data_IF_191613190135
#
_entry.id   IF_191613190135
#
_cell.length_a   1.000
_cell.length_b   1.000
_cell.length_c   1.000
_cell.angle_alpha   90.00
_cell.angle_beta   90.00
_cell.angle_gamma   90.00
#
_symmetry.space_group_name_H-M   'P 1'
#
loop_
_entity.id
_entity.type
_entity.pdbx_description
1 polymer ?
#
# COMPACT_ATOMS: atom_id res chain seq x y z
N UNK A 1 13.18 40.98 3.40
CA UNK A 1 12.71 40.02 4.23
C UNK A 1 12.57 38.48 3.43
N UNK A 2 13.30 37.51 3.95
CA UNK A 2 12.89 36.12 3.24
C UNK A 2 11.48 35.72 3.64
N UNK A 3 11.00 35.06 2.39
CA UNK A 3 9.79 34.29 3.04
C UNK A 3 9.65 32.86 3.77
N UNK A 4 9.15 33.02 5.03
CA UNK A 4 9.56 31.79 5.56
C UNK A 4 8.72 30.67 5.18
N UNK A 5 9.40 29.53 5.38
CA UNK A 5 9.44 28.15 4.35
C UNK A 5 8.53 27.62 5.03
N UNK A 6 6.75 28.21 4.57
CA UNK A 6 5.71 27.33 5.65
C UNK A 6 5.31 26.48 5.28
N UNK A 7 5.37 24.90 5.82
CA UNK A 7 5.73 23.66 5.67
C UNK A 7 4.06 23.20 6.39
N UNK A 8 2.95 22.74 5.31
CA UNK A 8 1.85 22.54 5.75
C UNK A 8 1.66 21.20 6.12
N UNK A 9 1.45 20.20 7.20
CA UNK A 9 0.76 19.06 7.58
C UNK A 9 -0.65 18.89 7.00
N UNK A 10 -0.58 18.17 6.29
CA UNK A 10 -2.12 16.98 5.96
C UNK A 10 -3.04 17.06 6.85
N UNK A 11 -2.60 16.23 7.98
CA UNK A 11 -3.21 16.46 9.54
C UNK A 11 -3.95 17.08 9.60
N UNK A 12 -3.11 18.51 9.27
CA UNK A 12 -3.42 20.04 10.02
C UNK A 12 -4.27 20.72 8.78
N UNK A 13 -4.40 20.21 7.60
CA UNK A 13 -5.29 20.67 6.87
C UNK A 13 -6.26 20.24 6.95
N UNK A 14 -6.74 18.87 6.89
CA UNK A 14 -8.07 18.06 7.39
C UNK A 14 -8.72 18.49 7.99
N UNK A 15 -8.03 18.92 9.35
CA UNK A 15 -8.65 19.72 10.54
C UNK A 15 -9.68 20.94 9.98
N UNK A 16 -9.09 21.42 9.32
CA UNK A 16 -9.26 22.93 8.94
C UNK A 16 -10.86 22.78 7.61
N UNK A 17 -10.08 21.92 6.62
CA UNK A 17 -11.14 21.75 5.61
C UNK A 17 -12.00 20.87 5.71
N UNK A 18 -13.71 20.86 5.09
CA UNK A 18 -14.40 20.36 5.10
C UNK A 18 -15.03 20.25 3.92
N UNK A 19 -15.73 18.97 3.74
CA UNK A 19 -16.67 18.76 2.32
C UNK A 19 -17.28 19.87 2.16
N UNK A 20 -17.65 20.55 2.97
CA UNK A 20 -19.48 21.60 3.02
C UNK A 20 -18.26 22.85 2.46
N UNK A 21 -17.27 23.17 2.66
CA UNK A 21 -16.63 24.17 2.45
C UNK A 21 -16.24 24.28 1.05
N UNK A 22 -15.53 23.15 0.40
CA UNK A 22 -15.19 22.66 -0.62
C UNK A 22 -16.30 22.41 -1.70
N UNK A 23 -17.33 21.81 -1.06
CA UNK A 23 -19.13 21.90 -1.90
C UNK A 23 -19.50 23.67 -2.15
N UNK A 24 -19.79 24.11 -1.38
CA UNK A 24 -20.29 25.47 -1.57
C UNK A 24 -18.95 26.55 -2.75
N UNK A 25 -18.25 26.38 -2.41
CA UNK A 25 -17.15 26.79 -3.68
C UNK A 25 -17.76 26.24 -5.12
N UNK A 26 -17.64 24.68 -4.93
CA UNK A 26 -17.70 24.07 -6.19
C UNK A 26 -19.15 24.71 -6.58
N UNK A 27 -19.73 25.37 -6.36
CA UNK A 27 -21.95 25.77 -6.25
C UNK A 27 -22.70 25.06 -6.13
N UNK A 28 -22.40 24.20 -5.33
CA UNK A 28 -23.11 22.70 -4.12
C UNK A 28 -24.08 24.06 -3.83
N UNK A 29 -25.78 23.73 -3.46
CA UNK A 29 -26.48 24.34 -2.30
C UNK A 29 -27.04 23.47 -1.70
N UNK A 30 -27.52 24.11 -0.18
CA UNK A 30 -28.54 23.31 0.68
C UNK A 30 -29.41 22.98 0.11
N UNK A 31 -29.89 21.60 0.00
CA UNK A 31 -31.40 21.07 -0.12
C UNK A 31 -32.27 21.58 0.67
N UNK A 32 -32.76 22.73 0.28
CA UNK A 32 -33.91 23.40 2.35
C UNK A 32 -34.94 21.92 2.10
N UNK A 33 -35.22 21.48 0.78
CA UNK A 33 -36.66 20.47 1.26
C UNK A 33 -36.05 19.25 1.87
N UNK A 34 -34.97 19.41 1.53
CA UNK A 34 -34.23 17.45 2.76
C UNK A 34 -34.27 17.90 4.06
N UNK A 35 -33.90 19.06 4.73
CA UNK A 35 -33.82 19.52 6.58
C UNK A 35 -32.37 19.35 6.40
N UNK A 36 -31.96 20.11 7.96
CA UNK A 36 -30.85 19.98 7.92
C UNK A 36 -30.81 18.89 9.47
N UNK A 37 -30.31 17.80 9.51
CA UNK A 37 -30.20 16.35 10.47
C UNK A 37 -28.64 16.44 10.56
N UNK A 38 -28.73 15.06 11.05
CA UNK A 38 -27.33 14.85 11.17
C UNK A 38 -26.40 14.70 10.23
N UNK A 39 -27.27 14.78 8.75
CA UNK A 39 -26.82 14.95 7.94
C UNK A 39 -27.03 15.95 6.90
N UNK A 40 -26.60 16.96 5.75
CA UNK A 40 -27.16 17.95 4.76
C UNK A 40 -27.04 17.36 3.49
N UNK A 41 -27.93 17.30 2.74
CA UNK A 41 -28.28 17.21 1.23
C UNK A 41 -27.74 19.12 0.94
N UNK A 42 -26.72 18.53 -0.16
CA UNK A 42 -25.59 19.50 -0.69
C UNK A 42 -26.40 18.75 -2.80
N UNK A 43 -26.53 19.99 -3.42
CA UNK A 43 -26.85 20.00 -4.88
C UNK A 43 -26.54 21.05 -5.82
N UNK A 44 -26.00 20.19 -6.89
CA UNK A 44 -24.87 20.78 -7.48
C UNK A 44 -25.96 21.19 -9.23
N UNK A 45 -26.45 22.56 -9.16
CA UNK A 45 -27.65 22.61 -10.26
C UNK A 45 -29.36 23.04 -9.79
N UNK A 46 -29.89 23.19 -10.75
CA UNK A 46 -31.09 23.44 -10.11
C UNK A 46 -32.25 23.02 -10.86
N UNK A 47 -33.50 21.99 -10.83
CA UNK A 47 -34.19 21.52 -11.93
C UNK A 47 -34.07 20.60 -12.31
N UNK A 48 -34.17 20.78 -13.88
CA UNK A 48 -33.66 19.53 -14.79
C UNK A 48 -32.70 19.91 -15.26
N UNK A 49 -31.48 20.48 -14.70
CA UNK A 49 -29.99 20.53 -15.04
C UNK A 49 -29.59 20.26 -13.51
N UNK A 50 -30.11 19.78 -12.73
CA UNK A 50 -29.36 18.98 -11.58
C UNK A 50 -28.18 17.85 -12.14
N UNK A 51 -27.32 17.92 -11.32
CA UNK A 51 -25.95 17.73 -11.85
C UNK A 51 -25.22 16.70 -11.17
N UNK A 52 -25.65 17.16 -9.70
CA UNK A 52 -24.91 16.10 -8.96
C UNK A 52 -25.82 16.42 -7.39
N UNK A 53 -25.56 15.50 -6.45
CA UNK A 53 -26.36 15.45 -5.30
C UNK A 53 -25.45 14.71 -3.88
N UNK A 54 -24.58 15.31 -3.37
CA UNK A 54 -24.05 14.70 -2.43
C UNK A 54 -24.49 15.07 -0.30
N UNK A 55 -24.59 13.69 -0.17
CA UNK A 55 -24.87 13.71 0.88
C UNK A 55 -23.74 13.69 2.56
N UNK A 56 -23.43 14.78 3.14
CA UNK A 56 -22.09 14.95 4.23
C UNK A 56 -22.65 14.95 5.25
N UNK A 57 -22.04 14.22 6.18
CA UNK A 57 -22.06 13.96 7.29
C UNK A 57 -21.29 14.43 8.43
N UNK A 58 -21.56 14.30 9.31
CA UNK A 58 -20.92 14.72 10.58
C UNK A 58 -20.29 16.18 10.23
N UNK A 59 -21.26 16.91 10.07
CA UNK A 59 -21.10 18.60 10.06
C UNK A 59 -19.97 19.43 10.72
N UNK A 60 -20.37 18.68 12.15
CA UNK A 60 -19.16 19.91 13.37
C UNK A 60 -18.34 19.55 13.34
N UNK A 61 -17.57 18.57 12.25
CA UNK A 61 -16.17 18.16 12.54
C UNK A 61 -15.88 17.65 11.46
N UNK A 62 -15.22 18.78 10.73
CA UNK A 62 -14.25 18.64 9.16
C UNK A 62 -13.55 17.80 9.35
N UNK A 63 -12.92 17.61 10.06
CA UNK A 63 -11.48 16.39 10.11
C UNK A 63 -12.56 14.78 9.71
N UNK A 64 -13.71 15.01 10.46
CA UNK A 64 -14.83 13.27 9.98
C UNK A 64 -15.33 13.55 9.20
N UNK A 65 -15.34 14.84 8.47
CA UNK A 65 -17.08 14.82 7.51
C UNK A 65 -16.79 13.67 6.17
N UNK A 66 -17.75 13.27 5.53
CA UNK A 66 -17.64 12.27 5.08
C UNK A 66 -19.00 12.62 4.00
N UNK A 67 -18.57 11.94 2.28
CA UNK A 67 -19.72 12.74 1.32
C UNK A 67 -20.47 11.20 1.61
N UNK A 68 -21.94 10.71 0.58
CA UNK A 68 -22.25 9.91 0.50
C UNK A 68 -23.32 10.23 -1.34
N UNK A 69 -22.97 9.82 -2.42
CA UNK A 69 -24.19 10.09 -3.36
C UNK A 69 -24.87 8.25 -3.19
N UNK A 70 -26.40 8.97 -3.99
CA UNK A 70 -27.00 7.93 -3.65
C UNK A 70 -26.42 6.27 -4.86
N UNK A 71 -26.25 6.96 -5.71
CA UNK A 71 -25.35 5.33 -6.60
C UNK A 71 -24.19 4.93 -5.71
N UNK A 72 -24.11 5.48 -4.25
CA UNK A 72 -22.91 4.65 -3.50
C UNK A 72 -21.75 5.22 -3.08
N UNK A 73 -20.89 6.03 -4.16
CA UNK A 73 -19.92 6.59 -4.16
C UNK A 73 -20.22 7.45 -2.71
N UNK A 74 -18.97 7.73 -2.42
CA UNK A 74 -18.72 8.01 -1.11
C UNK A 74 -16.86 8.56 -0.59
N UNK A 75 -16.69 9.12 0.06
CA UNK A 75 -15.08 9.30 0.23
C UNK A 75 -14.91 10.57 1.66
N UNK A 76 -13.84 10.97 1.52
CA UNK A 76 -13.68 12.36 3.01
C UNK A 76 -13.89 13.67 1.62
N UNK A 77 -12.86 14.41 2.25
CA UNK A 77 -12.65 16.02 1.63
C UNK A 77 -11.63 15.60 0.30
N UNK A 78 -10.35 14.69 0.92
CA UNK A 78 -9.09 14.77 -0.03
C UNK A 78 -9.47 14.01 -1.48
N UNK A 79 -10.95 13.09 -1.09
CA UNK A 79 -11.59 12.14 -2.28
C UNK A 79 -12.25 13.53 -3.12
N UNK A 80 -13.47 14.32 -2.49
CA UNK A 80 -14.24 15.19 -3.03
C UNK A 80 -13.31 15.88 -4.03
N UNK A 81 -12.07 16.77 -3.51
CA UNK A 81 -11.33 17.88 -4.20
C UNK A 81 -10.75 16.83 -5.02
N UNK A 82 -9.98 15.57 -5.17
CA UNK A 82 -9.41 15.06 -6.16
C UNK A 82 -10.81 14.59 -7.24
N UNK A 83 -12.05 14.05 -7.22
CA UNK A 83 -12.86 14.30 -7.88
C UNK A 83 -13.30 15.62 -8.89
N UNK A 84 -13.11 16.65 -8.45
CA UNK A 84 -13.21 18.04 -8.96
C UNK A 84 -12.64 18.83 -9.13
N UNK A 85 -10.99 18.35 -9.58
CA UNK A 85 -10.03 18.84 -8.84
C UNK A 85 -9.50 20.08 -10.56
N UNK A 86 -10.33 19.52 -11.40
CA UNK A 86 -10.25 19.94 -12.53
C UNK A 86 -10.70 21.74 -12.74
N UNK A 87 -12.27 21.68 -11.37
CA UNK A 87 -12.80 22.92 -11.35
C UNK A 87 -11.67 23.98 -10.41
N UNK A 88 -10.67 23.51 -10.05
CA UNK A 88 -9.62 24.71 -9.37
C UNK A 88 -8.53 24.96 -10.06
N UNK A 89 -8.25 26.24 -9.89
CA UNK A 89 -7.13 26.85 -10.94
C UNK A 89 -5.73 26.82 -9.91
N UNK A 90 -5.59 25.40 -9.95
CA UNK A 90 -4.36 25.19 -9.42
C UNK A 90 -3.27 24.48 -10.42
N UNK A 91 -2.10 24.57 -9.98
CA UNK A 91 -1.10 24.58 -11.12
C UNK A 91 -0.04 23.60 -10.23
N UNK A 92 0.45 22.20 -10.66
CA UNK A 92 1.17 21.27 -9.59
C UNK A 92 1.84 20.61 -10.76
N UNK A 93 2.67 19.80 -10.56
CA UNK A 93 3.68 18.64 -11.36
C UNK A 93 2.73 17.23 -10.70
N UNK A 94 2.01 17.45 -9.48
CA UNK A 94 1.57 16.12 -9.22
C UNK A 94 0.10 16.25 -9.10
N UNK A 95 -0.70 15.21 -8.97
CA UNK A 95 -2.44 15.50 -8.68
C UNK A 95 -2.74 15.74 -7.07
N UNK A 96 -1.40 15.13 -6.19
CA UNK A 96 -1.42 15.21 -5.11
C UNK A 96 -0.38 17.21 -4.66
N UNK A 97 -0.48 17.46 -5.02
CA UNK A 97 0.49 18.45 -5.37
C UNK A 97 -0.95 19.68 -5.07
N UNK A 98 -1.89 19.16 -6.14
CA UNK A 98 -2.98 20.04 -6.87
C UNK A 98 -3.89 20.09 -5.47
N UNK A 99 -3.81 19.39 -5.08
CA UNK A 99 -5.11 18.94 -4.22
C UNK A 99 -5.10 19.35 -2.85
N UNK A 100 -3.21 19.47 -2.50
CA UNK A 100 -2.57 20.31 -1.08
C UNK A 100 -2.77 21.77 -1.20
N UNK A 101 -2.46 22.09 -2.48
CA UNK A 101 -2.50 23.96 -2.77
C UNK A 101 -4.26 24.14 -2.39
N UNK A 102 -5.37 23.33 -3.02
CA UNK A 102 -6.45 23.66 -3.14
C UNK A 102 -6.90 23.79 -1.58
N UNK A 103 -6.44 22.63 -0.78
CA UNK A 103 -6.73 22.66 0.83
C UNK A 103 -6.25 23.47 1.45
N UNK A 104 -4.84 24.05 0.65
CA UNK A 104 -4.28 25.29 1.56
C UNK A 104 -4.93 26.41 1.51
N UNK A 105 -5.50 27.10 0.19
CA UNK A 105 -6.07 28.08 0.13
C UNK A 105 -7.78 27.99 1.23
N UNK A 106 -8.59 26.38 1.13
CA UNK A 106 -9.96 26.55 1.64
C UNK A 106 -9.01 26.74 3.19
N UNK A 107 -8.17 26.38 3.52
CA UNK A 107 -7.56 26.62 5.51
C UNK A 107 -7.30 27.47 5.97
N UNK A 108 -7.35 29.06 4.86
CA UNK A 108 -6.55 29.98 4.73
C UNK A 108 -5.01 30.00 4.98
N UNK A 109 -4.16 29.16 4.42
CA UNK A 109 -2.76 29.14 5.02
C UNK A 109 -2.25 29.29 3.89
N UNK A 110 -0.75 30.13 3.76
CA UNK A 110 -0.22 29.69 2.71
C UNK A 110 0.22 28.74 1.59
N UNK A 111 0.13 29.20 0.02
CA UNK A 111 0.52 27.91 -0.61
C UNK A 111 1.48 27.12 -0.60
N UNK A 112 1.56 25.91 -0.47
CA UNK A 112 3.06 25.16 -0.37
C UNK A 112 3.30 25.31 -1.29
N UNK A 113 4.99 26.12 -1.40
CA UNK A 113 5.70 25.99 -2.00
C UNK A 113 6.27 24.37 -2.53
N UNK A 114 5.83 23.96 -3.83
CA UNK A 114 6.30 22.80 -3.84
C UNK A 114 7.36 23.20 -5.26
N UNK A 115 7.80 23.94 -5.27
CA UNK A 115 9.16 24.65 -6.60
C UNK A 115 10.15 23.68 -6.19
N UNK A 116 10.22 22.72 -6.60
CA UNK A 116 11.57 21.80 -6.42
C UNK A 116 10.86 20.46 -6.55
N UNK A 117 11.31 19.61 -7.68
CA UNK A 117 11.09 18.15 -7.19
C UNK A 117 12.00 17.59 -6.52
N UNK A 118 11.32 17.25 -5.51
CA UNK A 118 11.77 16.40 -4.20
C UNK A 118 10.75 16.16 -3.20
N UNK A 119 9.38 16.06 -3.27
CA UNK A 119 8.42 15.62 -2.41
C UNK A 119 7.47 14.70 -2.43
N UNK A 120 8.46 13.68 -2.62
CA UNK A 120 8.25 12.14 -2.53
C UNK A 120 9.48 11.99 -1.27
N UNK A 121 10.28 12.51 -1.53
CA UNK A 121 11.65 12.51 -0.07
C UNK A 121 11.11 13.58 1.11
N UNK A 122 10.32 12.49 1.94
CA UNK A 122 10.08 13.20 3.33
C UNK A 122 10.92 14.07 3.91
N UNK A 123 10.96 15.07 4.59
CA UNK A 123 11.52 15.99 5.78
C UNK A 123 12.65 15.83 5.61
N UNK A 124 13.65 16.85 5.21
CA UNK A 124 14.92 17.45 5.59
C UNK A 124 14.76 17.69 6.85
N UNK A 125 14.60 17.04 7.16
CA UNK A 125 15.38 16.80 8.71
C UNK A 125 16.63 15.72 7.89
N UNK A 126 17.88 15.38 8.32
CA UNK A 126 18.45 14.76 7.95
C UNK A 126 17.81 13.23 7.65
N UNK A 127 18.03 12.58 6.82
CA UNK A 127 17.12 11.11 6.73
C UNK A 127 17.26 10.68 8.20
N UNK A 128 16.37 10.39 8.54
CA UNK A 128 15.98 9.82 9.73
C UNK A 128 16.86 8.42 9.66
N UNK A 129 18.34 8.28 10.13
CA UNK A 129 19.17 6.86 10.05
C UNK A 129 18.39 6.24 11.22
N UNK A 130 18.12 4.86 10.81
CA UNK A 130 17.40 3.87 11.71
C UNK A 130 18.82 3.68 12.71
N UNK A 131 18.32 4.25 14.11
CA UNK A 131 18.70 4.13 15.22
C UNK A 131 18.26 2.56 16.41
N UNK A 132 19.31 1.86 15.69
CA UNK A 132 19.05 0.40 16.36
C UNK A 132 19.18 0.51 17.89
N UNK A 133 19.60 1.36 18.99
CA UNK A 133 19.34 2.00 20.47
C UNK A 133 18.65 1.95 20.90
N UNK A 134 17.37 2.69 19.78
CA UNK A 134 15.79 2.89 19.92
C UNK A 134 14.87 1.34 20.53
N UNK A 135 15.37 0.60 19.60
CA UNK A 135 14.36 -0.99 19.90
C UNK A 135 14.77 -1.75 20.73
N UNK A 136 14.49 -2.65 21.42
CA UNK A 136 14.57 -3.04 22.17
C UNK A 136 14.30 -4.51 21.22
N UNK A 137 15.24 -5.91 20.89
CA UNK A 137 15.30 -6.65 20.18
C UNK A 137 15.55 -8.25 21.33
N UNK A 138 14.95 -9.08 20.41
CA UNK A 138 15.08 -10.74 20.80
C UNK A 138 14.87 -11.19 19.73
N UNK A 139 15.86 -12.44 19.76
CA UNK A 139 15.13 -13.85 19.03
C UNK A 139 13.82 -14.13 18.92
N UNK A 140 13.44 -15.02 18.08
CA UNK A 140 12.14 -15.41 17.74
C UNK A 140 12.04 -17.27 19.01
N UNK A 141 11.54 -16.94 20.02
CA UNK A 141 11.69 -18.21 21.05
C UNK A 141 10.61 -19.49 20.27
N UNK A 142 11.03 -20.12 19.85
CA UNK A 142 10.73 -21.62 18.65
C UNK A 142 9.86 -22.32 20.02
N UNK A 143 10.07 -22.20 21.36
CA UNK A 143 9.19 -23.06 21.92
C UNK A 143 7.80 -22.07 22.54
N UNK A 144 8.01 -20.56 22.28
CA UNK A 144 7.23 -19.74 22.25
C UNK A 144 6.30 -18.94 21.49
N UNK A 145 6.26 -19.34 20.54
CA UNK A 145 5.53 -18.78 19.30
C UNK A 145 4.57 -17.98 19.16
N UNK A 146 4.80 -16.48 18.70
CA UNK A 146 3.12 -15.63 19.46
C UNK A 146 1.57 -15.63 18.42
N UNK A 147 1.09 -16.19 19.01
CA UNK A 147 -0.42 -16.35 18.58
C UNK A 147 -0.32 -15.60 17.33
N UNK A 148 0.22 -14.27 16.83
CA UNK A 148 0.21 -13.89 15.92
C UNK A 148 -0.09 -14.33 14.28
N UNK A 149 1.12 -15.29 14.47
CA UNK A 149 1.51 -16.38 13.66
C UNK A 149 0.32 -17.56 13.00
N UNK A 150 -0.44 -17.86 13.95
CA UNK A 150 -1.82 -18.87 13.85
C UNK A 150 -2.72 -18.23 13.51
N UNK A 151 -2.96 -17.36 13.63
CA UNK A 151 -3.93 -16.06 13.51
C UNK A 151 -3.58 -15.56 11.74
N UNK A 152 -2.81 -15.76 11.29
CA UNK A 152 -2.04 -15.67 9.49
C UNK A 152 -2.15 -17.26 9.14
N UNK A 153 -2.47 -18.05 9.93
CA UNK A 153 -2.56 -19.70 9.45
C UNK A 153 -1.41 -20.06 9.34
N UNK A 154 0.25 -19.83 9.24
CA UNK A 154 1.09 -19.79 9.29
C UNK A 154 1.54 -20.83 10.65
N UNK A 155 1.53 -22.24 10.31
CA UNK A 155 2.49 -23.36 11.31
C UNK A 155 3.33 -22.85 11.71
N UNK A 156 3.76 -23.26 12.95
CA UNK A 156 4.67 -23.88 14.12
C UNK A 156 5.73 -24.22 12.91
N UNK A 157 5.92 -25.31 11.95
CA UNK A 157 6.94 -25.58 11.47
C UNK A 157 7.37 -24.61 10.54
N UNK A 158 7.09 -23.88 9.74
CA UNK A 158 7.27 -22.58 8.86
C UNK A 158 7.69 -21.47 9.70
N UNK A 159 7.14 -21.37 11.09
CA UNK A 159 7.90 -20.48 11.80
C UNK A 159 9.22 -20.64 12.50
N UNK A 160 9.06 -21.83 12.98
CA UNK A 160 10.85 -22.75 13.07
C UNK A 160 11.53 -22.47 12.03
N UNK A 161 11.31 -22.92 11.00
CA UNK A 161 12.22 -22.94 9.39
C UNK A 161 12.39 -20.96 9.56
N UNK A 162 11.80 -20.45 9.42
CA UNK A 162 12.17 -18.91 9.50
C UNK A 162 12.30 -17.62 10.30
N UNK A 163 12.34 -18.50 12.09
CA UNK A 163 12.66 -17.90 13.01
C UNK A 163 14.27 -17.12 13.05
N UNK A 164 15.31 -17.66 12.13
CA UNK A 164 16.60 -17.03 11.98
C UNK A 164 16.30 -16.11 11.45
N UNK A 165 15.41 -15.94 10.76
CA UNK A 165 15.08 -14.29 9.67
C UNK A 165 13.96 -13.36 10.67
N UNK A 166 13.58 -13.88 11.43
CA UNK A 166 12.63 -13.13 12.53
C UNK A 166 12.74 -12.64 13.76
N UNK A 167 12.79 -11.34 14.44
CA UNK A 167 12.85 -11.05 15.50
C UNK A 167 11.89 -10.77 16.13
N UNK A 168 11.66 -10.33 17.69
CA UNK A 168 10.69 -9.87 18.71
C UNK A 168 11.41 -8.28 18.88
N UNK A 169 10.60 -6.96 17.98
CA UNK A 169 10.59 -5.71 18.26
C UNK A 169 9.98 -5.11 19.31
N UNK A 170 10.38 -4.62 19.71
CA UNK A 170 9.92 -3.16 21.05
C UNK A 170 10.70 -1.84 20.39
N UNK A 171 9.47 -0.67 20.50
CA UNK A 171 10.04 0.51 20.63
C UNK A 171 10.14 1.19 22.10
N UNK A 172 11.26 1.51 22.40
CA UNK A 172 11.38 2.26 23.49
C UNK A 172 10.79 3.52 23.49
N UNK A 173 10.74 4.17 22.52
CA UNK A 173 10.09 5.72 22.59
C UNK A 173 8.59 5.43 22.21
N UNK A 174 7.30 4.22 22.07
CA UNK A 174 6.30 4.11 22.00
C UNK A 174 5.79 3.50 23.19
N UNK A 175 4.89 4.81 24.05
CA UNK A 175 4.16 5.03 25.08
C UNK A 175 3.14 4.27 24.89
N UNK A 176 2.58 3.65 24.12
CA UNK A 176 1.40 2.87 23.87
C UNK A 176 1.16 1.66 24.06
N UNK A 177 2.20 0.88 24.19
CA UNK A 177 2.60 -0.72 24.28
C UNK A 177 3.77 -0.52 24.38
N UNK A 178 3.78 -1.75 25.92
CA UNK A 178 4.47 -2.09 26.21
C UNK A 178 4.95 -3.54 25.96
N UNK A 179 4.72 -3.93 25.02
CA UNK A 179 5.09 -5.54 24.16
C UNK A 179 5.86 -5.48 23.18
N UNK A 180 6.22 -6.87 22.37
CA UNK A 180 7.27 -7.15 21.05
C UNK A 180 6.23 -7.34 19.96
N UNK A 181 6.05 -6.57 19.01
CA UNK A 181 6.12 -6.98 17.95
C UNK A 181 6.98 -7.84 16.86
N UNK A 182 6.58 -8.38 15.97
CA UNK A 182 6.72 -9.17 14.75
C UNK A 182 7.79 -8.23 14.27
N UNK A 183 9.20 -8.49 13.98
CA UNK A 183 10.25 -7.77 13.57
C UNK A 183 10.99 -8.94 12.58
N UNK A 184 10.88 -8.17 11.09
CA UNK A 184 11.42 -8.44 9.85
C UNK A 184 12.73 -8.01 9.48
N UNK A 185 13.75 -8.10 10.21
CA UNK A 185 15.19 -7.05 10.05
C UNK A 185 15.27 -6.91 8.11
N UNK A 186 15.83 -5.64 8.01
CA UNK A 186 16.08 -4.79 6.62
C UNK A 186 17.87 -4.92 6.91
N UNK A 187 18.21 -5.91 5.84
CA UNK A 187 19.68 -5.92 5.57
C UNK A 187 20.31 -5.40 4.33
N UNK A 188 21.32 -4.92 3.77
CA UNK A 188 22.10 -4.34 2.69
C UNK A 188 22.25 -5.36 2.05
N UNK A 189 22.88 -5.57 0.61
CA UNK A 189 23.63 -6.29 -0.50
C UNK A 189 24.92 -6.54 0.33
N UNK A 190 25.60 -7.54 1.16
CA UNK A 190 26.85 -7.51 1.50
C UNK A 190 26.92 -7.18 3.15
N UNK A 191 25.74 -6.95 3.81
CA UNK A 191 25.84 -6.74 5.40
C UNK A 191 24.78 -7.78 5.94
N UNK A 192 25.26 -7.89 7.42
CA UNK A 192 24.25 -8.74 7.48
C UNK A 192 23.76 -7.75 8.89
N UNK A 193 24.42 -6.55 8.77
CA UNK A 193 23.89 -5.46 9.87
C UNK A 193 22.32 -5.13 9.39
N UNK A 194 21.36 -5.49 10.28
CA UNK A 194 20.30 -4.65 10.75
C UNK A 194 20.21 -2.94 10.23
N UNK A 195 19.54 -2.45 9.52
CA UNK A 195 19.32 -0.96 8.88
C UNK A 195 17.62 -0.74 9.09
N UNK A 196 17.16 -1.08 9.45
CA UNK A 196 15.38 -1.32 9.56
C UNK A 196 14.76 -2.45 10.11
N UNK A 197 13.15 -2.30 10.09
CA UNK A 197 12.33 -3.54 10.43
C UNK A 197 11.06 -3.64 9.16
N UNK A 198 10.99 -4.27 8.81
CA UNK A 198 9.50 -4.37 8.50
C UNK A 198 8.51 -5.06 10.07
N UNK A 199 7.27 -4.09 10.61
CA UNK A 199 6.86 -4.62 11.84
C UNK A 199 5.69 -4.93 11.91
N UNK A 200 4.99 -6.52 12.03
CA UNK A 200 3.47 -6.38 12.46
C UNK A 200 3.53 -6.91 14.16
N UNK A 201 2.15 -6.39 13.94
CA UNK A 201 1.83 -6.66 15.66
C UNK A 201 0.09 -7.14 15.29
N UNK A 202 -0.52 -7.22 16.65
CA UNK A 202 -2.01 -7.77 17.11
C UNK A 202 -3.01 -6.70 16.45
N UNK A 203 -4.18 -7.00 15.95
CA UNK A 203 -5.27 -5.95 15.67
C UNK A 203 -4.85 -5.46 14.08
N UNK A 204 -3.77 -6.23 13.41
CA UNK A 204 -3.53 -5.84 12.12
C UNK A 204 -2.62 -4.72 11.80
N UNK A 205 -1.73 -4.46 12.92
CA UNK A 205 -1.30 -3.29 12.80
C UNK A 205 0.19 -3.80 12.21
N UNK A 206 0.52 -2.25 11.47
CA UNK A 206 1.26 -3.10 10.10
C UNK A 206 2.48 -1.66 10.46
N UNK A 207 3.39 -1.82 10.62
CA UNK A 207 4.28 -0.59 10.29
C UNK A 207 6.27 -0.52 10.04
N UNK A 208 6.70 -0.02 9.58
CA UNK A 208 8.35 -0.22 9.72
C UNK A 208 8.69 0.72 11.21
N UNK A 209 10.31 0.50 10.71
CA UNK A 209 10.52 1.04 12.42
C UNK A 209 11.04 2.20 11.42
N UNK A 210 11.23 3.34 12.78
CA UNK A 210 11.63 4.42 12.56
C UNK A 210 12.84 4.87 11.65
N UNK A 211 13.44 5.06 10.51
CA UNK A 211 14.61 5.45 9.84
C UNK A 211 14.39 3.97 8.81
N UNK A 212 14.19 3.23 8.89
CA UNK A 212 14.57 1.80 8.36
C UNK A 212 14.62 2.23 7.15
N UNK A 213 15.74 1.85 6.45
CA UNK A 213 16.23 2.17 5.35
C UNK A 213 15.45 1.26 4.24
N UNK A 214 14.50 2.16 3.45
CA UNK A 214 13.29 1.38 2.07
C UNK A 214 14.06 1.49 1.33
N UNK A 215 15.58 1.93 1.03
CA UNK A 215 16.09 2.54 -0.30
C UNK A 215 17.02 1.55 -0.81
N UNK A 216 17.61 0.47 -0.25
CA UNK A 216 19.22 -0.12 -0.23
C UNK A 216 18.52 -1.83 0.31
N UNK A 217 17.72 -1.74 1.26
CA UNK A 217 17.71 -2.94 2.01
C UNK A 217 16.12 -3.09 1.84
N UNK A 218 16.22 -4.95 2.48
CA UNK A 218 14.75 -5.53 2.28
C UNK A 218 15.41 -6.88 3.41
N UNK A 219 13.87 -6.90 3.85
CA UNK A 219 13.99 -8.35 4.77
C UNK A 219 14.18 -9.79 3.31
N UNK A 220 15.18 -10.62 3.71
CA UNK A 220 15.64 -11.30 3.05
C UNK A 220 15.84 -12.56 4.03
N UNK A 221 15.47 -13.46 3.69
CA UNK A 221 15.34 -14.73 4.53
C UNK A 221 16.06 -15.81 3.48
N UNK A 222 16.87 -15.98 3.55
CA UNK A 222 18.45 -16.97 2.53
C UNK A 222 18.44 -18.48 3.53
N UNK A 223 17.44 -19.54 2.68
CA UNK A 223 17.34 -20.75 2.80
C UNK A 223 18.29 -21.80 2.64
N UNK A 224 19.57 -20.98 1.99
CA UNK A 224 21.18 -21.85 1.41
C UNK A 224 22.03 -22.38 2.49
N UNK A 225 21.48 -21.48 3.68
CA UNK A 225 22.23 -22.46 4.80
C UNK A 225 23.70 -21.18 4.98
N UNK A 226 23.77 -20.33 4.56
CA UNK A 226 25.13 -19.07 4.25
C UNK A 226 25.64 -19.16 2.54
N UNK A 227 25.23 -20.16 2.24
CA UNK A 227 25.95 -20.57 0.89
C UNK A 227 25.23 -19.62 -0.28
N UNK A 228 25.13 -18.48 -0.15
CA UNK A 228 24.40 -17.70 -0.93
C UNK A 228 24.55 -17.99 -2.59
N UNK A 229 25.69 -18.18 -2.94
CA UNK A 229 26.59 -18.93 -4.47
C UNK A 229 24.99 -19.87 -5.13
N UNK A 230 25.22 -20.88 -3.86
CA UNK A 230 23.75 -21.81 -4.51
C UNK A 230 22.21 -21.33 -4.46
N UNK A 231 21.83 -20.29 -4.20
CA UNK A 231 20.93 -20.08 -4.35
C UNK A 231 20.27 -19.80 -5.70
N UNK A 232 19.18 -20.36 -5.98
CA UNK A 232 18.90 -20.05 -7.76
C UNK A 232 17.51 -19.89 -7.83
N UNK A 233 16.53 -18.90 -7.11
CA UNK A 233 15.63 -18.67 -6.89
C UNK A 233 15.22 -17.55 -6.23
N UNK A 234 14.92 -16.34 -6.18
CA UNK A 234 14.48 -15.02 -5.49
C UNK A 234 13.27 -14.95 -5.80
N UNK A 235 12.22 -15.05 -4.23
CA UNK A 235 11.07 -14.84 -4.47
C UNK A 235 10.62 -13.55 -3.88
N UNK A 236 10.03 -12.60 -4.58
CA UNK A 236 9.80 -11.48 -4.48
C UNK A 236 8.44 -10.92 -4.10
N UNK A 237 8.18 -10.70 -2.75
CA UNK A 237 6.95 -10.71 -2.18
C UNK A 237 6.37 -9.41 -1.61
N UNK A 238 5.18 -8.57 -1.37
CA UNK A 238 5.55 -7.17 -0.61
C UNK A 238 5.29 -7.10 0.49
N UNK A 239 5.09 -8.35 1.26
CA UNK A 239 5.41 -8.42 2.74
C UNK A 239 5.64 -9.70 3.12
N UNK A 240 6.47 -9.82 4.55
CA UNK A 240 6.81 -11.12 5.24
C UNK A 240 6.09 -11.64 5.14
N UNK A 241 4.56 -11.70 5.87
CA UNK A 241 3.44 -12.21 6.21
C UNK A 241 3.48 -13.27 4.51
N UNK A 242 2.99 -12.49 3.68
CA UNK A 242 2.92 -13.14 2.30
C UNK A 242 4.30 -14.44 1.77
N UNK A 243 5.42 -13.80 1.99
CA UNK A 243 6.64 -14.81 1.57
C UNK A 243 6.54 -15.81 2.62
N UNK A 244 6.41 -15.96 3.47
CA UNK A 244 6.10 -17.27 4.57
C UNK A 244 4.95 -17.75 4.42
N UNK A 245 3.78 -17.09 3.98
CA UNK A 245 2.66 -18.03 3.91
C UNK A 245 2.71 -18.70 2.26
N UNK A 246 3.71 -17.88 1.23
CA UNK A 246 3.81 -18.33 0.05
C UNK A 246 4.78 -19.72 0.27
N UNK A 247 5.73 -19.37 1.28
CA UNK A 247 7.13 -20.60 1.55
C UNK A 247 5.69 -21.47 2.18
N UNK A 248 5.12 -21.14 3.03
CA UNK A 248 4.17 -22.90 3.48
C UNK A 248 3.50 -23.41 2.33
N UNK A 249 2.78 -22.33 1.41
CA UNK A 249 2.15 -23.32 0.97
C UNK A 249 2.78 -24.34 -0.26
N UNK A 250 4.05 -23.70 -0.61
CA UNK A 250 4.91 -24.09 -2.14
C UNK A 250 5.86 -25.27 -1.59
N UNK A 251 6.11 -25.76 -0.07
CA UNK A 251 7.35 -26.13 0.82
C UNK A 251 7.40 -27.26 0.02
N UNK A 252 6.57 -28.42 -0.39
CA UNK A 252 7.12 -29.78 -1.11
C UNK A 252 7.57 -29.51 -2.38
N UNK A 253 7.23 -28.04 -2.80
CA UNK A 253 8.02 -27.83 -4.33
C UNK A 253 9.58 -26.65 -4.27
N UNK A 254 9.93 -26.78 -3.05
CA UNK A 254 10.99 -25.63 -3.05
C UNK A 254 12.09 -26.14 -2.32
N UNK A 255 13.71 -26.02 -3.06
CA UNK A 255 14.16 -26.75 -2.18
C UNK A 255 15.12 -25.76 -1.35
N UNK A 256 16.57 -25.87 -0.66
CA UNK A 256 16.78 -25.18 -0.25
C UNK A 256 17.51 -23.80 -0.74
N UNK A 257 17.86 -24.03 -1.96
CA UNK A 257 18.63 -23.36 -2.66
C UNK A 257 17.73 -22.18 -3.23
N UNK A 258 17.10 -21.60 -1.94
CA UNK A 258 16.30 -20.28 -2.49
C UNK A 258 16.20 -19.04 -1.58
N UNK A 259 15.87 -17.80 -1.59
CA UNK A 259 15.66 -16.73 -0.60
C UNK A 259 14.22 -16.00 -1.24
N UNK A 260 13.45 -15.88 0.21
CA UNK A 260 12.58 -15.26 0.14
C UNK A 260 12.83 -13.56 0.63
N UNK A 261 12.07 -12.91 -0.05
CA UNK A 261 12.29 -11.37 -0.46
C UNK A 261 11.19 -10.42 0.28
N UNK A 262 11.33 -10.08 1.66
CA UNK A 262 9.78 -8.88 1.35
C UNK A 262 10.35 -7.27 0.82
N UNK A 263 9.64 -6.73 0.82
CA UNK A 263 10.47 -5.26 0.44
C UNK A 263 9.03 -4.16 1.21
N UNK A 264 8.32 -4.74 2.00
CA UNK A 264 7.61 -4.14 3.16
C UNK A 264 6.56 -3.08 2.34
N UNK A 265 5.59 -3.62 0.93
CA UNK A 265 5.20 -2.67 -0.15
C UNK A 265 5.80 -1.92 -1.29
N UNK A 266 5.64 -1.07 -1.66
CA UNK A 266 6.51 -0.50 -3.15
C UNK A 266 7.53 -0.40 -2.86
N UNK A 267 8.29 -0.33 -4.11
CA UNK A 267 10.18 -0.87 -4.36
C UNK A 267 10.81 0.48 -4.29
N UNK A 268 12.40 0.57 -4.21
CA UNK A 268 12.99 1.22 -4.89
C UNK A 268 14.00 0.74 -5.35
N UNK A 269 14.00 0.73 -6.61
CA UNK A 269 14.90 0.01 -7.77
C UNK A 269 16.79 -0.83 -7.20
N UNK A 270 16.92 -0.24 -6.35
CA UNK A 270 18.40 -0.30 -5.48
C UNK A 270 17.54 -1.74 -4.36
N UNK A 271 16.79 -1.31 -3.69
CA UNK A 271 16.19 -2.70 -3.05
C UNK A 271 16.70 -4.36 -4.03
N UNK A 272 15.81 -4.15 -5.15
CA UNK A 272 15.80 -5.25 -6.19
C UNK A 272 17.56 -5.29 -6.81
N UNK A 273 18.21 -4.90 -7.33
CA UNK A 273 19.28 -5.19 -7.21
C UNK A 273 20.29 -5.29 -6.38
N UNK A 274 19.85 -4.31 -5.36
CA UNK A 274 21.21 -5.04 -4.40
C UNK A 274 20.65 -6.51 -3.43
N UNK A 275 19.58 -7.13 -3.69
CA UNK A 275 19.03 -8.66 -3.16
C UNK A 275 20.02 -9.63 -4.85
N UNK A 276 19.37 -9.38 -5.88
CA UNK A 276 20.30 -9.73 -6.99
C UNK A 276 21.18 -9.80 -6.97
N UNK A 277 22.28 -8.90 -6.90
CA UNK A 277 23.64 -8.73 -6.91
C UNK A 277 24.33 -9.80 -5.28
N UNK A 278 23.42 -10.15 -4.15
CA UNK A 278 24.03 -11.14 -3.38
C UNK A 278 23.47 -12.04 -3.70
N UNK A 279 22.96 -12.72 -4.63
CA UNK A 279 22.61 -14.20 -5.41
C UNK A 279 22.57 -13.67 -6.42
N UNK A 280 23.89 -13.59 -7.20
CA UNK A 280 24.20 -13.60 -8.84
C UNK A 280 23.81 -14.79 -9.79
N UNK A 281 23.42 -15.88 -9.54
CA UNK A 281 23.26 -17.30 -10.13
C UNK A 281 22.07 -17.45 -10.08
N UNK A 282 20.82 -16.21 -9.48
CA UNK A 282 19.30 -16.81 -8.90
C UNK A 282 18.55 -16.09 -9.96
N UNK A 283 17.49 -16.79 -10.14
CA UNK A 283 16.44 -16.11 -10.77
C UNK A 283 15.28 -15.67 -10.32
N UNK A 284 14.71 -14.42 -10.65
CA UNK A 284 13.96 -13.63 -9.80
C UNK A 284 12.48 -14.03 -10.22
N UNK A 285 11.30 -14.24 -8.89
CA UNK A 285 10.11 -14.65 -9.44
C UNK A 285 9.11 -13.46 -8.54
N UNK A 286 8.25 -13.04 -9.27
CA UNK A 286 6.99 -11.87 -9.07
C UNK A 286 6.18 -12.73 -8.00
N UNK A 287 6.05 -12.73 -6.75
CA UNK A 287 4.98 -13.21 -6.09
C UNK A 287 3.83 -12.37 -5.52
N UNK A 288 3.92 -10.72 -6.09
CA UNK A 288 3.10 -10.18 -5.31
C UNK A 288 2.03 -10.15 -5.50
N UNK A 289 0.80 -9.04 -5.06
CA UNK A 289 -0.64 -8.95 -5.03
C UNK A 289 -1.23 -9.16 -6.18
N UNK A 290 -2.42 -9.78 -6.12
CA UNK A 290 -3.12 -9.84 -7.16
C UNK A 290 -4.01 -8.32 -7.72
N UNK A 291 -3.73 -7.20 -6.92
CA UNK A 291 -4.40 -5.98 -6.91
C UNK A 291 -3.24 -5.26 -7.74
N UNK A 292 -3.95 -4.08 -8.13
CA UNK A 292 -2.96 -3.23 -9.48
C UNK A 292 -1.92 -2.79 -8.72
N UNK A 293 -1.75 -2.46 -7.75
CA UNK A 293 -0.13 -1.98 -6.96
C UNK A 293 1.15 -3.64 -7.07
N UNK A 294 0.40 -4.38 -6.56
CA UNK A 294 1.26 -5.45 -6.99
C UNK A 294 1.28 -6.17 -8.49
N UNK A 295 0.71 -5.73 -9.41
CA UNK A 295 1.00 -6.06 -11.09
C UNK A 295 1.75 -5.27 -11.17
N UNK A 296 1.61 -3.83 -10.72
CA UNK A 296 2.72 -2.67 -11.53
C UNK A 296 4.21 -3.43 -10.75
N UNK A 297 4.00 -3.45 -9.64
CA UNK A 297 5.07 -3.73 -8.99
C UNK A 297 5.78 -4.96 -10.10
N UNK A 298 5.13 -6.22 -10.46
CA UNK A 298 5.44 -6.81 -11.02
C UNK A 298 6.10 -7.15 -12.75
N UNK A 299 5.67 -6.10 -13.01
CA UNK A 299 6.04 -5.32 -14.29
C UNK A 299 7.34 -4.67 -14.12
N UNK A 300 7.80 -3.85 -12.92
CA UNK A 300 9.23 -2.45 -12.46
C UNK A 300 10.07 -4.04 -12.06
N UNK A 301 9.65 -5.18 -11.75
CA UNK A 301 10.71 -6.05 -11.54
C UNK A 301 11.10 -6.77 -12.64
N UNK A 302 10.30 -7.45 -13.42
CA UNK A 302 10.78 -7.63 -14.64
C UNK A 302 11.34 -6.72 -15.71
N UNK A 303 11.00 -5.13 -15.36
CA UNK A 303 12.17 -4.09 -16.45
C UNK A 303 13.59 -4.23 -15.63
N UNK A 304 13.70 -4.23 -13.94
CA UNK A 304 15.05 -4.22 -13.73
C UNK A 304 15.73 -5.25 -13.83
N UNK A 305 15.28 -6.51 -13.75
CA UNK A 305 15.75 -7.91 -14.08
C UNK A 305 16.25 -7.83 -15.60
N UNK A 306 15.75 -7.63 -16.20
CA UNK A 306 15.89 -7.86 -17.71
C UNK A 306 16.58 -6.19 -18.43
N UNK A 307 17.21 -5.42 -17.54
CA UNK A 307 17.66 -4.44 -17.88
C UNK A 307 16.71 -3.53 -18.93
N UNK A 308 15.22 -3.44 -18.61
CA UNK A 308 14.69 -2.34 -19.79
C UNK A 308 14.39 -1.34 -19.23
N UNK A 309 14.37 0.01 -19.13
CA UNK A 309 14.12 1.16 -19.01
C UNK A 309 12.91 1.05 -19.20
N UNK A 310 11.95 1.56 -18.39
CA UNK A 310 10.36 1.13 -18.45
C UNK A 310 9.36 2.11 -17.64
N UNK A 311 8.95 3.03 -18.00
CA UNK A 311 7.60 4.16 -17.83
C UNK A 311 5.96 3.37 -17.94
N UNK A 312 5.26 3.70 -16.51
CA UNK A 312 4.17 2.90 -16.55
C UNK A 312 3.66 4.12 -16.17
N UNK A 313 2.38 4.40 -16.97
CA UNK A 313 1.58 5.25 -16.76
C UNK A 313 0.14 4.76 -16.75
N UNK A 314 -0.85 5.50 -15.93
CA UNK A 314 -2.53 4.58 -15.78
C UNK A 314 -2.77 5.78 -16.42
N UNK A 315 -4.12 4.91 -17.77
CA UNK A 315 -5.21 5.94 -18.06
C UNK A 315 -6.24 5.10 -17.88
N UNK A 316 -7.41 6.02 -18.22
CA UNK A 316 -9.11 5.59 -17.63
C UNK A 316 -9.03 3.79 -18.36
N UNK A 317 -7.91 4.01 -19.26
CA UNK A 317 -8.55 2.39 -20.45
C UNK A 317 -7.57 1.18 -19.49
N UNK A 318 -6.81 1.40 -18.45
CA UNK A 318 -5.54 0.54 -18.06
C UNK A 318 -4.68 1.15 -18.03
N UNK A 319 -3.49 0.19 -18.07
CA UNK A 319 -2.05 0.69 -17.83
C UNK A 319 -1.46 0.66 -19.35
N UNK A 320 -0.84 1.70 -19.53
CA UNK A 320 0.21 1.84 -20.79
C UNK A 320 1.42 2.12 -20.79
N UNK A 321 2.25 1.26 -20.87
CA UNK A 321 3.85 1.11 -21.09
C UNK A 321 4.09 1.76 -21.85
N UNK A 322 5.49 2.32 -21.34
CA UNK A 322 6.46 2.75 -22.76
C UNK A 322 7.82 2.39 -22.23
N UNK A 323 8.41 1.86 -23.56
CA UNK A 323 9.55 0.92 -23.24
C UNK A 323 10.56 0.72 -24.29
N UNK A 324 12.01 1.32 -24.41
CA UNK A 324 12.33 0.92 -25.81
C UNK A 324 12.07 1.81 -27.16
N UNK A 325 11.30 2.96 -26.74
CA UNK A 325 10.32 3.66 -28.37
C UNK A 325 9.33 3.45 -28.65
N UNK A 326 8.67 2.29 -27.74
CA UNK A 326 7.15 1.74 -28.09
C UNK A 326 6.41 1.87 -27.28
N UNK A 327 4.96 2.35 -27.37
CA UNK A 327 3.92 2.58 -26.02
C UNK A 327 3.06 1.39 -26.26
N UNK A 328 2.47 0.51 -25.43
CA UNK A 328 1.42 -0.29 -25.83
C UNK A 328 1.22 -0.51 -24.22
N UNK A 329 -0.45 -0.91 -24.67
CA UNK A 329 -1.98 -1.01 -23.55
C UNK A 329 -0.74 -2.34 -23.14
N UNK A 330 -1.40 -2.18 -21.21
CA UNK A 330 -0.88 -3.76 -20.71
C UNK A 330 -1.69 -3.69 -19.35
N UNK A 331 -2.66 -5.15 -19.72
CA UNK A 331 -3.83 -5.42 -18.91
C UNK A 331 -3.17 -6.46 -16.99
N UNK A 332 -3.10 -5.37 -16.01
CA UNK A 332 -2.89 -6.31 -15.22
C UNK A 332 -3.31 -7.80 -14.41
N UNK A 333 -4.20 -8.16 -15.20
CA UNK A 333 -4.54 -9.78 -15.12
C UNK A 333 -3.82 -10.64 -16.29
N UNK A 334 -2.65 -10.47 -16.90
CA UNK A 334 -2.60 -11.16 -17.92
C UNK A 334 -0.88 -11.47 -17.62
N UNK A 335 -0.02 -12.14 -18.02
CA UNK A 335 1.53 -12.32 -17.69
C UNK A 335 2.30 -11.36 -18.40
N UNK A 336 3.32 -10.72 -17.28
CA UNK A 336 3.65 -9.86 -18.36
C UNK A 336 4.75 -9.95 -19.91
N UNK A 337 5.32 -11.23 -19.26
CA UNK A 337 5.90 -11.52 -20.48
C UNK A 337 5.02 -11.40 -22.21
N UNK A 338 4.19 -12.46 -21.63
CA UNK A 338 2.80 -12.57 -23.17
C UNK A 338 2.56 -11.22 -23.50
N UNK A 339 2.82 -10.19 -22.84
CA UNK A 339 2.27 -8.74 -23.19
C UNK A 339 3.57 -7.44 -24.39
N UNK A 340 4.85 -8.58 -23.49
CA UNK A 340 6.17 -7.71 -24.11
C UNK A 340 6.56 -8.24 -24.73
N UNK A 341 6.77 -9.58 -25.12
CA UNK A 341 7.14 -9.64 -26.52
C UNK A 341 7.04 -10.24 -27.44
N UNK A 342 5.65 -9.03 -28.01
CA UNK A 342 5.16 -8.65 -29.29
C UNK A 342 5.44 -7.44 -29.77
N UNK A 343 6.43 -6.96 -28.44
CA UNK A 343 6.51 -5.87 -28.60
C UNK A 343 8.10 -5.35 -28.36
N UNK A 344 8.39 -5.92 -27.69
CA UNK A 344 10.38 -5.80 -27.24
C UNK A 344 10.91 -7.39 -26.79
N UNK A 345 12.04 -7.60 -27.64
CA UNK A 345 12.93 -8.40 -27.07
C UNK A 345 13.11 -8.44 -25.55
N UNK A 346 13.25 -10.35 -24.89
CA UNK A 346 12.92 -10.09 -23.33
C UNK A 346 13.68 -11.39 -23.19
N UNK A 347 14.97 -11.29 -22.20
CA UNK A 347 15.91 -12.63 -21.83
C UNK A 347 15.30 -13.27 -21.07
N UNK A 348 13.84 -13.72 -20.67
CA UNK A 348 13.14 -14.57 -19.52
C UNK A 348 14.11 -15.02 -18.28
N UNK A 349 14.69 -13.72 -17.86
CA UNK A 349 15.62 -13.53 -16.35
C UNK A 349 14.43 -13.53 -15.24
N UNK A 350 13.15 -13.35 -15.20
CA UNK A 350 11.94 -13.57 -14.30
C UNK A 350 11.21 -14.20 -14.51
N UNK A 351 10.75 -15.24 -13.01
CA UNK A 351 9.78 -16.16 -13.37
C UNK A 351 8.36 -15.42 -12.74
N UNK A 352 7.44 -16.18 -13.11
CA UNK A 352 5.72 -15.67 -12.25
C UNK A 352 5.36 -16.63 -11.39
N UNK A 353 5.03 -16.41 -10.24
CA UNK A 353 4.69 -16.97 -9.42
C UNK A 353 3.29 -16.75 -8.63
N UNK A 354 2.34 -15.90 -8.80
CA UNK A 354 1.81 -14.99 -8.34
C UNK A 354 0.63 -15.88 -7.55
N UNK A 355 -0.18 -15.44 -6.60
CA UNK A 355 -1.23 -15.76 -5.97
C UNK A 355 -2.05 -16.52 -6.82
N UNK A 356 -2.75 -17.48 -6.92
CA UNK A 356 -4.25 -17.90 -7.39
C UNK A 356 -5.10 -17.02 -7.47
N UNK A 357 -5.73 -16.30 -8.89
CA UNK A 357 -6.46 -15.48 -9.01
C UNK A 357 -7.20 -15.45 -8.11
N UNK A 358 -8.33 -16.49 -8.14
CA UNK A 358 -9.21 -15.70 -6.80
C UNK A 358 -8.71 -15.47 -5.53
N UNK A 359 -7.41 -15.44 -5.07
CA UNK A 359 -7.35 -14.48 -4.20
C UNK A 359 -6.71 -13.34 -4.16
N UNK A 360 -6.39 -12.45 -3.20
CA UNK A 360 -5.90 -10.63 -3.26
C UNK A 360 -4.03 -11.05 -3.15
N UNK A 361 -3.95 -11.85 -2.04
CA UNK A 361 -2.40 -12.31 -1.73
C UNK A 361 -2.01 -13.35 -1.11
N UNK A 362 -0.85 -13.94 -0.85
CA UNK A 362 -0.26 -15.24 -0.54
C UNK A 362 -0.98 -15.31 0.78
N UNK A 363 -1.37 -14.28 2.14
CA UNK A 363 -1.55 -14.92 3.04
C UNK A 363 -3.21 -15.11 3.02
N UNK A 364 -3.85 -14.41 2.62
CA UNK A 364 -5.27 -14.65 2.36
C UNK A 364 -5.79 -15.80 1.34
N UNK A 365 -4.37 -16.73 0.60
CA UNK A 365 -4.58 -17.87 -0.33
C UNK A 365 -4.51 -18.94 1.12
N UNK A 366 -3.78 -18.72 2.16
CA UNK A 366 -3.52 -19.85 3.30
C UNK A 366 -4.45 -19.64 4.04
N UNK A 367 -4.75 -18.43 4.18
CA UNK A 367 -6.25 -18.48 5.00
C UNK A 367 -7.44 -18.70 4.52
N UNK A 368 -7.90 -19.13 3.01
CA UNK A 368 -8.51 -19.72 2.28
C UNK A 368 -10.29 -18.39 2.01
N UNK A 369 -9.30 -17.17 2.52
CA UNK A 369 -9.64 -15.66 1.73
C UNK A 369 -9.77 -15.55 0.60
N UNK A 370 -10.88 -16.35 -0.42
CA UNK A 370 -11.29 -15.50 -1.64
C UNK A 370 -11.38 -14.24 -1.70
N UNK A 371 -10.94 -13.50 -2.81
CA UNK A 371 -11.52 -12.41 -3.15
C UNK A 371 -12.76 -12.31 -3.40
N UNK A 372 -14.08 -11.77 -3.41
CA UNK A 372 -14.83 -11.87 -3.44
C UNK A 372 -15.42 -10.96 -4.87
N UNK A 373 -15.66 -12.03 -5.63
CA UNK A 373 -16.23 -11.46 -7.22
C UNK A 373 -17.42 -10.08 -6.25
N UNK A 374 -16.94 -9.21 -6.42
CA UNK A 374 -18.44 -8.43 -5.90
C UNK A 374 -19.23 -8.01 -6.81
N UNK A 375 -19.72 -9.50 -6.62
CA UNK A 375 -21.43 -9.62 -6.85
C UNK A 375 -21.89 -8.40 -6.31
N UNK A 376 -22.24 -7.14 -7.11
CA UNK A 376 -22.89 -6.11 -5.74
C UNK A 376 -24.17 -6.69 -5.46
N UNK A 377 -24.33 -6.90 -4.09
CA UNK A 377 -25.34 -7.13 -3.09
C UNK A 377 -26.68 -6.98 -4.06
N UNK A 378 -27.93 -8.01 -4.12
CA UNK A 378 -28.68 -7.66 -4.63
C UNK A 378 -29.90 -6.55 -3.62
N UNK A 379 -30.88 -5.74 -3.99
CA UNK A 379 -31.62 -4.93 -2.99
C UNK A 379 -32.28 -6.48 -2.21
N UNK A 380 -32.45 -7.31 -2.53
CA UNK A 380 -32.93 -8.28 -1.65
C UNK A 380 -31.42 -9.29 -0.63
N UNK A 381 -30.63 -9.29 -1.20
CA UNK A 381 -29.65 -9.73 -0.05
C UNK A 381 -29.27 -8.60 1.44
N UNK A 382 -29.43 -7.56 0.49
CA UNK A 382 -29.59 -6.44 1.41
C UNK A 382 -30.63 -6.30 2.46
N UNK A 383 -31.85 -6.47 2.10
CA UNK A 383 -32.84 -6.16 2.57
C UNK A 383 -33.08 -7.79 3.69
N UNK A 384 -32.67 -8.37 2.86
CA UNK A 384 -32.43 -10.18 4.20
C UNK A 384 -31.49 -9.95 5.61
N UNK A 385 -30.38 -9.27 5.10
CA UNK A 385 -29.70 -8.84 6.13
C UNK A 385 -29.94 -7.66 7.36
N UNK A 386 -30.61 -7.01 7.00
CA UNK A 386 -31.48 -6.01 7.34
C UNK A 386 -32.59 -6.74 8.29
N UNK A 387 -33.33 -7.49 7.82
CA UNK A 387 -34.42 -8.26 8.54
C UNK A 387 -33.43 -9.40 9.62
N UNK A 388 -32.50 -9.73 9.09
CA UNK A 388 -31.65 -10.37 10.44
C UNK A 388 -31.22 -9.80 11.50
N UNK A 389 -30.60 -8.29 11.24
CA UNK A 389 -30.01 -7.80 12.11
C UNK A 389 -31.18 -6.92 12.90
N UNK A 390 -32.33 -6.76 12.73
CA UNK A 390 -33.73 -6.44 13.07
C UNK A 390 -34.13 -7.29 14.13
N UNK A 391 -34.02 -8.71 13.85
CA UNK A 391 -34.19 -9.79 14.90
C UNK A 391 -33.21 -10.69 15.45
N UNK A 392 -32.61 -10.30 15.37
CA UNK A 392 -31.29 -10.46 16.78
C UNK A 392 -30.75 -9.66 17.01
N UNK A 393 -31.33 -8.15 17.27
CA UNK A 393 -31.76 -7.25 18.28
C UNK A 393 -32.48 -7.07 19.74
N UNK A 394 -32.75 -8.63 20.07
CA UNK A 394 -33.17 -8.83 21.56
C UNK A 394 -32.19 -7.94 22.57
N UNK A 395 -32.89 -7.11 23.03
CA UNK A 395 -32.21 -6.07 24.64
C UNK A 395 -31.88 -7.09 25.38
N UNK A 396 -30.48 -7.13 25.97
CA UNK A 396 -30.27 -7.41 27.65
C UNK A 396 -30.12 -6.16 27.88
#
# INVERSE_FOLDING_TARGET
MAPADYKVKFKELKSRVGIDDVAYSLGYRLDRKAGVGRYIELVLGEGRDKRDTIIVSNRRDKASQTFFRRDGSKGDVVSFIRENLSSFNVIGLTEWQKIAKVMAQFANMPEPDYDRDRDYVRSASAPQVFDPSRYRVKELDAANIPRLFAQRGLSADTVKALAPFISLVSDRRNENFNGYNIGFPYTEAGSDKTVGYEIRGVSGYKSKAAGTNSSTAAWVADLSHGNNGLVRHVFFCESAFDAMAFFQLNRPRLGEDIALVSLGGTFSDRQVLGVMERFPNARAYDCFDNDLAGRINGLRLMALVEDIPLKITKTPEGLMVEAKGKSFPVSPDRSAYTQFEPHISVRYRMGQWQPPKDFKDWNDCLLGKRSSIKILPTKHDRDDNLAEQRASGLKI
#
